data_IF_195354225226
#
_entry.id   IF_195354225226
#
_cell.length_a   1.000
_cell.length_b   1.000
_cell.length_c   1.000
_cell.angle_alpha   90.00
_cell.angle_beta   90.00
_cell.angle_gamma   90.00
#
_symmetry.space_group_name_H-M   'P 1'
#
loop_
_entity.id
_entity.type
_entity.pdbx_description
1 polymer ?
#
# COMPACT_ATOMS: atom_id res chain seq x y z
N UNK A 1 16.63 11.46 2.89
CA UNK A 1 15.47 11.68 2.71
C UNK A 1 14.99 12.84 2.59
N UNK A 2 13.71 12.84 1.53
CA UNK A 2 13.33 13.84 0.26
C UNK A 2 12.08 14.19 0.49
N UNK A 3 11.34 14.96 0.72
CA UNK A 3 10.10 15.46 1.04
C UNK A 3 9.68 16.35 -0.01
N UNK A 4 8.36 16.40 -0.69
CA UNK A 4 8.05 17.32 -1.93
C UNK A 4 6.33 17.83 -1.26
N UNK A 5 6.13 19.29 -1.03
CA UNK A 5 4.84 19.40 -0.84
C UNK A 5 3.65 20.33 -2.07
N UNK A 6 2.55 20.02 -2.49
CA UNK A 6 1.76 20.83 -2.94
C UNK A 6 0.93 21.19 -2.78
N UNK A 7 0.84 22.28 -2.54
CA UNK A 7 -0.49 23.04 -1.96
C UNK A 7 -1.59 22.76 -3.25
N UNK A 8 -2.71 23.06 -3.00
CA UNK A 8 -4.13 23.29 -4.32
C UNK A 8 -4.52 24.64 -4.52
N UNK A 9 -4.41 25.20 -5.52
CA UNK A 9 -4.96 26.86 -5.53
C UNK A 9 -6.24 26.65 -5.70
N UNK A 10 -7.16 25.82 -5.44
CA UNK A 10 -8.29 25.90 -5.76
C UNK A 10 -9.08 24.89 -4.25
N UNK A 11 -9.99 25.94 -3.50
CA UNK A 11 -10.57 24.23 -2.45
C UNK A 11 -11.88 23.75 -3.84
N UNK A 12 -11.78 22.62 -2.68
CA UNK A 12 -12.60 21.52 -3.34
C UNK A 12 -13.03 20.72 -2.12
N UNK A 13 -13.96 19.68 -2.30
CA UNK A 13 -14.95 18.67 -1.63
C UNK A 13 -14.20 17.78 -1.37
N UNK A 14 -14.01 16.86 -0.15
CA UNK A 14 -13.56 15.40 -0.44
C UNK A 14 -14.72 14.52 0.29
N UNK A 15 -14.93 13.15 0.51
CA UNK A 15 -16.15 12.63 1.10
C UNK A 15 -15.59 12.80 2.71
N UNK A 16 -14.88 13.44 3.12
CA UNK A 16 -14.35 13.80 4.32
C UNK A 16 -14.32 15.07 4.86
N UNK A 17 -15.09 15.82 4.30
CA UNK A 17 -14.80 17.30 4.59
C UNK A 17 -14.13 18.35 3.11
N UNK A 18 -14.50 19.67 3.35
CA UNK A 18 -13.86 20.59 2.39
C UNK A 18 -12.42 20.65 2.54
N UNK A 19 -11.78 20.98 1.50
CA UNK A 19 -10.12 21.37 1.42
C UNK A 19 -10.20 22.61 0.78
N UNK A 20 -9.49 23.83 1.78
CA UNK A 20 -9.26 25.22 1.51
C UNK A 20 -8.03 25.11 0.42
N UNK A 21 -8.36 26.27 -0.41
CA UNK A 21 -7.13 27.03 -1.27
C UNK A 21 -5.97 27.10 -0.02
N UNK A 22 -4.97 26.86 -0.28
CA UNK A 22 -4.01 26.59 -0.02
C UNK A 22 -3.14 25.78 0.79
N UNK A 23 -4.25 24.77 1.21
CA UNK A 23 -3.65 23.55 1.96
C UNK A 23 -3.17 22.71 1.21
N UNK A 24 -1.84 22.09 1.67
CA UNK A 24 -1.04 21.04 1.07
C UNK A 24 -2.24 19.49 1.05
N UNK A 25 -2.48 19.38 -0.66
CA UNK A 25 -3.51 18.28 -1.43
C UNK A 25 -2.46 17.42 -2.10
N UNK A 26 -0.74 17.90 -2.00
CA UNK A 26 -0.21 16.28 -2.28
C UNK A 26 0.83 16.40 -1.81
N UNK A 27 1.79 15.29 -1.70
CA UNK A 27 2.73 15.24 -0.76
C UNK A 27 3.47 13.94 -1.33
N UNK A 28 5.08 13.59 -1.59
CA UNK A 28 6.16 12.66 -1.84
C UNK A 28 6.99 12.67 -0.97
N UNK A 29 7.31 11.48 -0.45
CA UNK A 29 8.33 11.33 0.33
C UNK A 29 9.60 10.42 -0.54
N UNK A 30 10.39 10.71 -0.41
CA UNK A 30 11.62 10.09 -1.13
C UNK A 30 12.76 8.95 0.51
N UNK A 31 12.94 8.08 -0.02
CA UNK A 31 13.70 7.78 1.61
C UNK A 31 14.48 6.56 0.08
N UNK A 32 15.94 6.88 0.33
CA UNK A 32 16.77 6.37 0.17
C UNK A 32 17.80 5.60 1.13
N UNK A 33 17.56 4.04 0.70
CA UNK A 33 18.88 3.61 1.29
C UNK A 33 20.36 2.98 0.67
N UNK A 34 21.45 2.98 1.31
CA UNK A 34 22.43 2.84 0.88
C UNK A 34 23.58 1.68 0.95
N UNK A 35 24.08 1.09 0.32
CA UNK A 35 25.21 0.06 1.06
C UNK A 35 25.62 0.16 0.16
N UNK A 36 27.85 0.33 1.19
CA UNK A 36 29.14 0.50 0.61
C UNK A 36 28.78 2.09 -0.30
N UNK A 37 28.06 3.16 0.30
CA UNK A 37 27.84 4.19 -0.41
C UNK A 37 26.94 4.57 -1.67
N UNK A 38 27.00 3.79 -2.49
CA UNK A 38 25.94 3.29 -3.08
C UNK A 38 24.36 3.34 -2.64
N UNK A 39 23.45 3.69 -3.63
CA UNK A 39 21.93 3.82 -3.34
C UNK A 39 21.33 2.34 -3.82
N UNK A 40 20.52 1.51 -2.70
CA UNK A 40 20.41 0.25 -3.09
C UNK A 40 19.42 -0.21 -2.97
N UNK A 41 18.43 0.57 -2.20
CA UNK A 41 16.77 1.03 -2.12
C UNK A 41 16.52 2.43 -2.18
N UNK A 42 15.03 2.19 -2.67
CA UNK A 42 14.23 3.67 -2.70
C UNK A 42 12.98 2.92 -2.13
N UNK A 43 12.60 4.00 -1.39
CA UNK A 43 11.04 4.05 -0.74
C UNK A 43 10.32 5.25 -1.13
N UNK A 44 9.73 5.33 -2.51
CA UNK A 44 8.77 6.51 -3.11
C UNK A 44 7.10 6.53 -2.70
N UNK A 45 6.85 7.09 -1.97
CA UNK A 45 5.77 7.25 -1.04
C UNK A 45 4.73 8.39 -1.53
N UNK A 46 4.16 8.40 -2.41
CA UNK A 46 3.39 9.39 -3.22
C UNK A 46 1.90 9.68 -2.42
N UNK A 47 1.34 10.43 -2.10
CA UNK A 47 0.13 11.07 -1.93
C UNK A 47 -0.32 11.80 -2.18
N UNK A 48 -1.85 11.84 -2.86
CA UNK A 48 -2.69 13.10 -3.42
C UNK A 48 -3.98 12.99 -2.83
N UNK A 49 -5.08 14.05 -3.33
CA UNK A 49 -6.25 13.64 -2.65
C UNK A 49 -6.79 13.81 -3.74
N UNK A 50 -6.49 14.71 -5.34
CA UNK A 50 -6.97 14.51 -6.38
C UNK A 50 -5.90 13.81 -7.28
N UNK A 51 -6.13 13.27 -8.59
CA UNK A 51 -5.20 12.82 -9.28
C UNK A 51 -4.50 14.22 -10.54
N UNK A 52 -5.32 14.86 -10.17
CA UNK A 52 -4.94 16.23 -11.12
C UNK A 52 -4.31 17.08 -10.64
N UNK A 53 -3.35 17.15 -9.11
CA UNK A 53 -2.61 17.54 -8.60
C UNK A 53 -1.40 16.82 -8.67
N UNK A 54 -0.35 17.26 -8.86
CA UNK A 54 1.23 17.05 -9.15
C UNK A 54 0.97 15.54 -9.77
N UNK A 55 0.57 15.93 -11.13
CA UNK A 55 0.04 14.77 -12.24
C UNK A 55 1.78 14.10 -12.65
N UNK A 56 2.61 15.07 -12.57
CA UNK A 56 4.07 14.69 -13.20
C UNK A 56 4.70 13.51 -11.85
N UNK A 57 4.04 13.67 -10.88
CA UNK A 57 4.57 12.08 -9.88
C UNK A 57 3.83 10.94 -9.97
N UNK A 58 5.01 10.30 -10.09
CA UNK A 58 4.16 8.55 -10.01
C UNK A 58 2.94 8.12 -9.89
N UNK A 59 2.56 7.63 -11.05
CA UNK A 59 1.34 7.16 -11.05
C UNK A 59 0.98 5.76 -11.07
N UNK A 60 0.06 4.96 -10.92
CA UNK A 60 -0.21 3.20 -11.23
C UNK A 60 -0.31 3.71 -12.35
N UNK A 61 0.39 2.63 -12.56
CA UNK A 61 0.04 1.72 -14.33
C UNK A 61 -0.85 1.02 -14.76
N UNK A 62 -1.41 -0.43 -13.65
CA UNK A 62 -2.24 -0.90 -13.95
C UNK A 62 -3.46 -0.35 -13.52
N UNK A 63 -4.62 -0.77 -14.53
CA UNK A 63 -6.43 -0.87 -14.35
C UNK A 63 -6.58 -0.55 -13.05
N UNK A 64 -6.59 0.24 -12.33
CA UNK A 64 -7.54 0.46 -11.32
C UNK A 64 -9.31 0.51 -11.46
N UNK A 65 -9.83 -0.21 -10.84
CA UNK A 65 -11.18 0.17 -10.74
C UNK A 65 -11.79 1.47 -10.46
N UNK A 66 -11.71 2.26 -10.75
CA UNK A 66 -12.80 3.37 -10.26
C UNK A 66 -13.47 3.63 -9.18
N UNK A 67 -13.32 4.08 -8.25
CA UNK A 67 -14.21 4.23 -7.09
C UNK A 67 -15.32 5.45 -7.44
N UNK A 68 -16.37 5.61 -8.04
CA UNK A 68 -17.16 6.43 -7.77
C UNK A 68 -17.87 6.92 -6.66
N UNK A 69 -16.81 7.80 -6.23
CA UNK A 69 -17.47 8.46 -4.60
C UNK A 69 -18.13 9.50 -4.49
N UNK A 70 -19.37 9.90 -5.65
CA UNK A 70 -20.48 10.72 -5.93
C UNK A 70 -19.46 12.00 -5.66
N UNK A 71 -18.55 12.23 -5.49
CA UNK A 71 -18.03 13.69 -5.42
C UNK A 71 -16.95 13.85 -6.32
N UNK A 72 -17.19 14.42 -7.28
CA UNK A 72 -16.39 14.91 -8.44
C UNK A 72 -15.00 15.04 -8.19
N UNK A 73 -14.12 14.46 -8.03
CA UNK A 73 -12.47 14.25 -8.15
C UNK A 73 -12.17 13.48 -7.26
N UNK A 74 -12.29 13.13 -5.59
CA UNK A 74 -11.14 12.27 -5.13
C UNK A 74 -11.32 10.77 -5.86
N UNK A 75 -10.11 10.40 -6.30
CA UNK A 75 -10.36 9.30 -6.93
C UNK A 75 -9.52 7.97 -6.42
N UNK A 76 -9.65 8.36 -4.59
CA UNK A 76 -9.52 6.78 -4.39
C UNK A 76 -8.48 5.97 -5.07
N UNK A 77 -7.56 6.32 -5.84
CA UNK A 77 -6.69 5.52 -7.08
C UNK A 77 -5.26 5.55 -6.17
N UNK A 78 -4.75 3.72 -5.69
CA UNK A 78 -3.55 3.81 -5.10
C UNK A 78 -3.28 2.61 -5.73
N UNK A 79 -1.76 2.33 -6.02
CA UNK A 79 -1.13 0.85 -5.88
C UNK A 79 0.13 0.78 -5.50
N UNK A 80 0.96 -0.21 -4.79
CA UNK A 80 1.81 -0.48 -4.65
C UNK A 80 3.29 -1.25 -6.01
N UNK A 81 4.13 -0.34 -5.87
CA UNK A 81 5.10 -1.03 -6.87
C UNK A 81 6.43 -1.21 -6.38
N UNK A 82 6.91 -2.35 -6.64
CA UNK A 82 8.10 -3.33 -6.21
C UNK A 82 9.07 -3.64 -7.70
N UNK A 83 9.96 -2.72 -7.90
CA UNK A 83 10.83 -3.08 -9.02
C UNK A 83 12.00 -3.38 -7.98
N UNK A 84 12.92 -4.55 -8.96
CA UNK A 84 14.41 -5.05 -8.77
C UNK A 84 14.71 -5.32 -9.73
N UNK A 85 16.38 -4.78 -9.29
CA UNK A 85 16.88 -4.38 -10.81
C UNK A 85 17.94 -6.06 -10.41
N UNK A 86 17.88 -6.65 -11.23
CA UNK A 86 18.85 -8.07 -10.66
C UNK A 86 19.11 -9.14 -12.15
N UNK A 87 19.21 -10.24 -11.71
CA UNK A 87 19.27 -11.37 -12.45
C UNK A 87 18.05 -12.59 -11.85
N UNK A 88 17.13 -12.96 -11.84
CA UNK A 88 15.79 -11.47 -13.16
C UNK A 88 15.88 -10.53 -12.61
N UNK A 89 15.82 -9.57 -13.08
CA UNK A 89 14.84 -8.41 -12.66
C UNK A 89 13.29 -8.64 -12.57
N UNK A 90 13.27 -7.82 -11.35
CA UNK A 90 11.48 -8.18 -10.64
C UNK A 90 10.59 -6.80 -11.43
N UNK A 91 9.49 -6.96 -11.66
CA UNK A 91 8.64 -5.97 -11.47
C UNK A 91 6.92 -6.77 -11.17
N UNK A 92 6.81 -5.70 -10.33
CA UNK A 92 5.35 -6.10 -9.68
C UNK A 92 4.61 -4.82 -9.48
N UNK A 93 3.40 -4.42 -9.85
CA UNK A 93 1.64 -3.68 -9.37
C UNK A 93 1.24 -4.40 -8.95
N UNK A 94 0.61 -3.63 -7.63
CA UNK A 94 -0.64 -4.53 -6.88
C UNK A 94 -1.66 -3.13 -6.91
N UNK A 95 -2.74 -3.52 -6.85
CA UNK A 95 -3.88 -2.75 -5.89
C UNK A 95 -4.32 -3.49 -4.56
N UNK A 96 -4.43 -2.83 -3.68
CA UNK A 96 -5.08 -3.50 -2.71
C UNK A 96 -6.09 -2.76 -2.43
N UNK A 97 -7.30 -3.54 -2.48
CA UNK A 97 -8.92 -2.79 -2.42
C UNK A 97 -9.64 -4.17 -1.41
N UNK A 98 -10.56 -2.96 -0.72
CA UNK A 98 -11.75 -3.95 -0.01
C UNK A 98 -12.90 -3.44 -0.91
N UNK A 99 -13.74 -4.59 -1.48
CA UNK A 99 -14.83 -4.29 -2.12
C UNK A 99 -14.88 -2.82 -3.10
N UNK A 100 -13.55 -2.63 -3.87
CA UNK A 100 -13.66 -1.91 -4.67
C UNK A 100 -12.79 -0.08 -3.90
N UNK A 101 -12.72 -0.20 -2.89
CA UNK A 101 -12.08 0.88 -1.73
C UNK A 101 -10.70 0.62 -1.75
N UNK A 102 -9.82 1.44 -2.52
CA UNK A 102 -7.93 1.48 -2.17
C UNK A 102 -7.77 2.18 -0.70
N UNK A 103 -8.18 2.79 -0.58
CA UNK A 103 -8.27 3.33 0.58
C UNK A 103 -8.57 2.38 1.99
N UNK A 104 -9.49 1.72 1.74
CA UNK A 104 -10.30 0.93 2.78
C UNK A 104 -9.21 -0.39 3.05
N UNK A 105 -8.72 -1.11 1.55
CA UNK A 105 -7.87 -2.15 1.09
C UNK A 105 -6.79 -1.93 2.04
N UNK A 106 -6.12 -0.53 1.99
CA UNK A 106 -4.80 -0.11 2.73
C UNK A 106 -5.11 -0.06 4.03
N UNK A 107 -6.10 0.73 4.77
CA UNK A 107 -6.22 0.09 6.11
C UNK A 107 -6.24 -1.24 6.50
N UNK A 108 -7.02 -2.11 5.73
CA UNK A 108 -7.49 -3.55 6.73
C UNK A 108 -5.80 -3.85 6.46
N UNK A 109 -5.05 -3.97 5.49
CA UNK A 109 -3.88 -4.67 5.10
C UNK A 109 -2.64 -4.26 6.24
N UNK A 110 -2.70 -2.67 6.48
CA UNK A 110 -2.17 -2.02 7.48
C UNK A 110 -2.43 -2.39 9.20
N UNK A 111 -3.59 -2.42 9.41
CA UNK A 111 -4.08 -3.23 10.67
C UNK A 111 -4.01 -4.53 10.73
N UNK A 112 -3.89 -5.34 9.77
CA UNK A 112 -4.03 -6.94 9.57
C UNK A 112 -2.52 -7.16 10.19
N UNK A 113 -1.62 -5.99 9.79
CA UNK A 113 -0.38 -6.53 10.30
C UNK A 113 -0.05 -6.55 11.39
N UNK A 114 -0.46 -5.12 11.90
CA UNK A 114 -0.62 -4.62 13.68
C UNK A 114 -1.18 -5.79 14.50
N UNK A 115 -2.38 -6.17 13.88
CA UNK A 115 -2.80 -7.65 15.19
C UNK A 115 -2.47 -8.92 14.76
N UNK A 116 -1.77 -9.15 13.69
CA UNK A 116 -0.35 -10.17 13.48
C UNK A 116 0.60 -10.39 14.25
N UNK A 117 1.06 -9.32 14.21
CA UNK A 117 2.02 -9.04 15.45
C UNK A 117 1.81 -9.28 17.19
N UNK A 118 0.66 -9.24 17.56
CA UNK A 118 0.55 -8.75 18.72
C UNK A 118 1.11 -10.47 19.62
N UNK A 119 1.04 -11.72 18.75
CA UNK A 119 1.66 -13.00 19.88
C UNK A 119 3.03 -12.66 19.53
N UNK A 120 3.76 -12.23 18.76
CA UNK A 120 5.61 -11.91 18.25
C UNK A 120 5.40 -11.01 19.53
N UNK A 121 4.95 -10.01 19.82
CA UNK A 121 5.21 -8.62 20.69
C UNK A 121 5.44 -9.32 22.14
N UNK A 122 4.00 -9.79 22.13
CA UNK A 122 3.41 -10.69 23.88
C UNK A 122 4.50 -11.35 24.47
N UNK A 123 5.53 -12.35 23.53
CA UNK A 123 6.38 -13.20 23.47
C UNK A 123 7.96 -12.76 24.04
N UNK A 124 7.89 -11.30 23.33
CA UNK A 124 8.98 -10.50 23.25
C UNK A 124 9.58 -9.73 24.64
N UNK A 125 11.06 -10.01 25.23
CA UNK A 125 11.16 -9.20 25.85
C UNK A 125 10.66 -7.86 26.21
N UNK A 126 10.42 -7.72 28.03
CA UNK A 126 10.27 -6.01 27.87
C UNK A 126 11.25 -5.12 27.47
N UNK A 127 10.62 -3.95 26.58
CA UNK A 127 11.21 -2.96 26.24
C UNK A 127 10.56 -2.13 25.02
N UNK A 128 11.44 -1.11 24.24
CA UNK A 128 10.78 -0.71 22.97
C UNK A 128 11.45 -1.58 21.93
N UNK A 129 10.34 -2.01 21.45
CA UNK A 129 10.67 -2.45 20.08
C UNK A 129 10.82 -2.38 19.10
N UNK A 130 11.66 -2.59 17.69
CA UNK A 130 11.63 -2.24 16.11
C UNK A 130 10.88 -3.30 15.43
N UNK A 131 11.08 -3.12 14.30
CA UNK A 131 10.31 -4.28 13.12
C UNK A 131 11.60 -5.71 12.73
N UNK A 132 12.75 -4.85 13.32
CA UNK A 132 14.10 -5.69 13.88
C UNK A 132 14.16 -6.40 14.38
N UNK A 133 14.07 -6.20 15.86
CA UNK A 133 13.63 -7.23 17.13
C UNK A 133 12.51 -8.10 17.17
N UNK A 134 11.81 -8.14 16.17
CA UNK A 134 10.50 -9.54 15.80
C UNK A 134 10.75 -10.26 14.87
N UNK A 135 10.58 -11.27 14.83
CA UNK A 135 10.26 -12.25 13.56
C UNK A 135 9.63 -11.42 12.56
N UNK A 136 9.46 -12.03 11.52
CA UNK A 136 8.91 -11.85 10.33
C UNK A 136 7.48 -12.01 10.63
N UNK A 137 6.65 -10.52 10.51
CA UNK A 137 5.50 -11.35 10.77
C UNK A 137 4.43 -10.90 9.39
N UNK A 138 4.07 -12.39 9.13
CA UNK A 138 2.65 -13.36 8.17
C UNK A 138 1.56 -13.11 8.65
N UNK A 139 0.70 -12.92 7.61
CA UNK A 139 -0.32 -13.33 7.80
C UNK A 139 -0.94 -14.77 8.14
N UNK A 140 -1.78 -14.87 8.99
CA UNK A 140 -2.43 -15.66 9.75
C UNK A 140 -4.20 -15.76 9.67
N UNK A 141 -4.52 -17.07 9.61
CA UNK A 141 -5.82 -17.54 8.85
C UNK A 141 -6.81 -16.81 8.18
N UNK A 142 -5.86 -16.58 7.10
CA UNK A 142 -6.31 -15.83 5.90
C UNK A 142 -7.30 -16.61 4.55
N UNK A 143 -6.98 -17.79 4.96
CA UNK A 143 -7.60 -18.59 4.12
C UNK A 143 -8.23 -19.94 5.09
N UNK A 144 -9.62 -19.74 4.53
CA UNK A 144 -10.91 -20.46 5.70
C UNK A 144 -10.96 -21.44 4.39
N UNK A 145 -10.82 -22.82 5.14
CA UNK A 145 -11.33 -23.94 4.46
C UNK A 145 -12.52 -23.56 3.54
N UNK A 146 -12.76 -23.60 2.40
CA UNK A 146 -14.41 -24.00 1.77
C UNK A 146 -15.63 -24.48 2.68
N UNK A 147 -16.67 -24.41 3.53
CA UNK A 147 -17.26 -25.09 3.75
C UNK A 147 -17.76 -26.64 2.81
N UNK A 148 -17.63 -27.61 2.50
CA UNK A 148 -17.69 -28.65 2.16
C UNK A 148 -17.01 -29.75 1.82
N UNK A 149 -17.25 -30.75 1.01
CA UNK A 149 -16.69 -32.08 1.13
C UNK A 149 -15.13 -31.62 0.56
N UNK A 150 -13.80 -31.67 0.80
CA UNK A 150 -12.87 -31.75 0.50
C UNK A 150 -12.57 -32.29 -0.96
N UNK A 151 -12.15 -31.37 -1.92
CA UNK A 151 -11.96 -31.95 -3.28
C UNK A 151 -11.37 -33.24 -3.52
N UNK A 152 -11.88 -34.43 -3.99
CA UNK A 152 -11.21 -35.57 -3.99
C UNK A 152 -10.24 -35.25 -4.96
N UNK A 153 -8.99 -35.46 -3.90
CA UNK A 153 -7.42 -35.18 -4.24
C UNK A 153 -7.04 -36.00 -5.52
N UNK A 154 -8.03 -36.51 -5.96
CA UNK A 154 -7.66 -36.92 -7.84
C UNK A 154 -6.69 -36.50 -8.35
N UNK A 155 -5.22 -36.87 -7.83
CA UNK A 155 -4.15 -36.72 -8.97
C UNK A 155 -4.81 -37.20 -10.43
N UNK A 156 -5.01 -36.23 -11.69
CA UNK A 156 -4.98 -36.45 -12.68
C UNK A 156 -3.27 -36.98 -13.58
N UNK A 157 -3.75 -38.19 -13.46
CA UNK A 157 -2.22 -38.88 -14.21
C UNK A 157 -2.16 -37.96 -15.24
N UNK A 158 -1.44 -37.68 -15.15
CA UNK A 158 -0.43 -37.06 -16.84
C UNK A 158 -0.03 -38.71 -17.25
N UNK A 159 -0.82 -39.05 -18.39
CA UNK A 159 -0.10 -39.73 -19.14
C UNK A 159 0.78 -39.34 -20.74
#
# INVERSE_FOLDING_TARGET
>A
EDNERVPTDEGFDTPTGHIPAGTIAAMRSTLTGYVDGKPTFVVDHVTRMRDDIAPEWPQPTIAITPKDLGHGGASGRGAYRVEIEGSPSIRCELELAEHHDHDLGARVAGASRMVNAVPAVFAAAPGLLSALDLPLITGTGLVKPAPGPSPDSRVVGVR
#
